data_IF_592097307989
#
_entry.id   IF_592097307989
#
_cell.length_a   1.000
_cell.length_b   1.000
_cell.length_c   1.000
_cell.angle_alpha   90.00
_cell.angle_beta   90.00
_cell.angle_gamma   90.00
#
_symmetry.space_group_name_H-M   'P 1'
#
loop_
_entity.id
_entity.type
_entity.pdbx_description
1 polymer ?
#
# COMPACT_ATOMS: atom_id res chain seq x y z
N UNK A 1 -9.37 -0.38 -13.09
CA UNK A 1 -9.77 -1.93 -12.77
C UNK A 1 -10.67 -2.24 -11.17
N UNK A 2 -11.50 -2.74 -11.44
CA UNK A 2 -12.12 -2.86 -9.64
C UNK A 2 -11.10 -3.62 -9.13
N UNK A 3 -11.01 -3.37 -8.14
CA UNK A 3 -9.87 -4.41 -7.54
C UNK A 3 -11.70 -5.20 -6.98
N UNK A 4 -11.93 -6.52 -7.28
CA UNK A 4 -12.56 -7.52 -6.21
C UNK A 4 -12.17 -7.74 -5.82
N UNK A 5 -12.48 -7.53 -4.15
CA UNK A 5 -12.46 -7.21 -2.70
C UNK A 5 -12.45 -9.13 -2.41
N UNK A 6 -11.86 -9.70 -3.57
CA UNK A 6 -11.68 -11.33 -2.97
C UNK A 6 -10.31 -11.47 -2.42
N UNK A 7 -10.52 -12.26 -1.58
CA UNK A 7 -9.41 -12.63 -0.32
C UNK A 7 -8.90 -13.54 -1.28
N UNK A 8 -9.00 -14.82 -2.56
CA UNK A 8 -8.02 -14.95 -3.12
C UNK A 8 -7.44 -14.33 -4.33
N UNK A 9 -7.55 -13.14 -4.66
CA UNK A 9 -7.05 -12.35 -5.45
C UNK A 9 -5.81 -11.73 -4.53
N UNK A 10 -5.77 -11.26 -3.26
CA UNK A 10 -4.66 -10.72 -1.93
C UNK A 10 -4.00 -12.24 -1.73
N UNK A 11 -4.33 -13.04 -2.00
CA UNK A 11 -3.60 -14.53 -1.78
C UNK A 11 -2.61 -14.35 -2.91
N UNK A 12 -3.51 -14.55 -4.24
CA UNK A 12 -2.39 -14.61 -5.46
C UNK A 12 -1.37 -13.36 -5.99
N UNK A 13 -2.07 -12.42 -5.17
CA UNK A 13 -0.94 -11.14 -5.29
C UNK A 13 0.43 -11.43 -4.12
N UNK A 14 -0.01 -11.96 -3.17
CA UNK A 14 1.39 -12.17 -1.95
C UNK A 14 2.31 -13.12 -2.57
N UNK A 15 1.15 -14.28 -3.35
CA UNK A 15 2.74 -15.26 -3.47
C UNK A 15 3.44 -15.14 -5.04
N UNK A 16 3.10 -14.17 -5.90
CA UNK A 16 3.74 -13.24 -6.62
C UNK A 16 5.05 -12.63 -5.94
N UNK A 17 4.47 -11.90 -5.24
CA UNK A 17 5.58 -10.92 -4.52
C UNK A 17 6.31 -12.10 -3.30
N UNK A 18 6.18 -13.59 -3.56
CA UNK A 18 6.79 -14.38 -2.38
C UNK A 18 6.30 -14.31 -1.31
N UNK A 19 5.28 -14.26 -1.03
CA UNK A 19 5.11 -14.01 0.40
C UNK A 19 4.13 -15.04 0.90
N UNK A 20 3.78 -15.49 2.00
CA UNK A 20 2.50 -16.67 1.94
C UNK A 20 1.46 -16.29 3.03
N UNK A 21 0.49 -15.94 2.43
CA UNK A 21 -0.87 -15.55 3.87
C UNK A 21 -2.36 -16.44 3.27
N UNK A 22 -2.65 -16.83 4.32
CA UNK A 22 -3.80 -17.81 4.15
C UNK A 22 -4.87 -16.59 3.34
N UNK A 23 -6.15 -17.52 3.45
CA UNK A 23 -7.24 -16.53 2.24
C UNK A 23 -8.15 -15.95 3.72
N UNK A 24 -7.95 -16.71 5.47
CA UNK A 24 -8.34 -15.92 6.65
C UNK A 24 -7.85 -14.84 6.87
N UNK A 25 -6.44 -14.71 6.20
CA UNK A 25 -5.69 -13.45 6.57
C UNK A 25 -5.68 -12.44 5.91
N UNK A 26 -6.36 -12.77 4.03
CA UNK A 26 -6.60 -11.95 3.22
C UNK A 26 -8.12 -11.00 3.50
N UNK A 27 -9.18 -12.14 4.22
CA UNK A 27 -10.29 -11.42 4.33
C UNK A 27 -10.45 -10.23 5.45
N UNK A 28 -8.85 -10.48 6.40
CA UNK A 28 -8.92 -9.35 7.52
C UNK A 28 -8.58 -7.90 6.58
N UNK A 29 -7.71 -8.03 5.20
CA UNK A 29 -7.03 -6.84 4.24
C UNK A 29 -8.44 -6.28 3.82
N UNK A 30 -9.64 -6.63 3.75
CA UNK A 30 -10.80 -5.82 3.33
C UNK A 30 -10.82 -4.83 4.34
N UNK A 31 -10.70 -4.75 4.79
CA UNK A 31 -10.42 -3.35 6.33
C UNK A 31 -9.66 -2.50 6.34
N UNK A 32 -8.68 -2.74 5.98
CA UNK A 32 -7.49 -2.13 5.69
C UNK A 32 -7.19 -1.28 4.04
N UNK A 33 -8.31 -2.06 3.19
CA UNK A 33 -8.14 -1.10 2.19
C UNK A 33 -8.91 0.04 1.72
N UNK A 34 -10.05 0.78 2.49
CA UNK A 34 -10.53 1.81 2.64
C UNK A 34 -9.57 3.05 2.72
N UNK A 35 -9.15 2.21 3.90
CA UNK A 35 -7.35 3.54 4.65
C UNK A 35 -6.43 3.62 3.45
N UNK A 36 -5.84 2.46 2.68
CA UNK A 36 -4.62 2.30 1.82
C UNK A 36 -5.61 3.10 0.80
N UNK A 37 -6.54 2.85 0.06
CA UNK A 37 -7.10 3.91 -0.84
C UNK A 37 -7.26 5.29 -0.39
N UNK A 38 -7.51 5.66 0.57
CA UNK A 38 -7.66 7.09 1.12
C UNK A 38 -5.78 7.78 0.96
N UNK A 39 -5.00 6.77 1.36
CA UNK A 39 -3.25 7.51 1.96
C UNK A 39 -3.06 7.75 0.47
N UNK A 40 -3.82 6.99 -0.68
CA UNK A 40 -2.94 6.91 -2.09
C UNK A 40 -3.55 8.61 -2.60
N UNK A 41 -5.12 8.42 -2.34
CA UNK A 41 -5.99 9.32 -2.80
C UNK A 41 -5.30 10.61 -2.45
N UNK A 42 -4.69 10.82 -1.17
CA UNK A 42 -3.81 12.08 -0.38
C UNK A 42 -2.91 12.13 -1.53
N UNK A 43 -2.06 11.32 -1.40
CA UNK A 43 -0.82 11.28 -2.23
C UNK A 43 -0.24 12.19 -3.51
N UNK A 44 -1.74 11.40 -4.38
CA UNK A 44 -1.84 11.64 -5.53
C UNK A 44 -2.80 13.07 -5.74
N UNK A 45 -2.76 13.74 -5.08
CA UNK A 45 -2.97 15.50 -5.47
C UNK A 45 -2.02 16.57 -4.66
N UNK A 46 -0.61 15.45 -4.39
CA UNK A 46 0.14 16.52 -4.28
C UNK A 46 0.17 16.42 -5.88
N UNK A 47 1.45 18.09 -5.71
CA UNK A 47 1.49 18.88 -7.05
C UNK A 47 3.30 18.20 -7.40
N UNK A 48 3.58 17.57 -8.40
CA UNK A 48 4.74 16.98 -8.69
C UNK A 48 5.37 17.89 -9.85
N UNK A 49 4.35 18.70 -10.52
CA UNK A 49 4.99 19.58 -11.33
C UNK A 49 6.84 19.93 -11.29
N UNK A 50 7.52 19.65 -12.22
CA UNK A 50 9.01 20.16 -12.09
C UNK A 50 9.77 19.31 -11.42
N UNK A 51 9.29 18.51 -10.67
CA UNK A 51 9.82 16.97 -9.68
C UNK A 51 10.47 15.79 -10.68
N UNK A 52 11.43 15.34 -10.77
CA UNK A 52 11.80 14.34 -11.22
C UNK A 52 11.29 13.28 -10.62
N UNK A 53 10.69 12.01 -11.19
CA UNK A 53 9.98 10.52 -10.15
C UNK A 53 11.46 10.22 -9.43
N UNK A 54 11.13 10.04 -8.20
CA UNK A 54 12.30 9.31 -7.32
C UNK A 54 11.55 7.68 -7.35
N UNK A 55 13.10 7.06 -8.17
CA UNK A 55 13.11 5.68 -8.32
C UNK A 55 12.89 4.84 -6.78
N UNK A 56 13.35 5.25 -5.87
CA UNK A 56 13.55 4.33 -4.48
C UNK A 56 12.78 5.63 -3.31
N UNK A 57 11.30 5.61 -3.15
CA UNK A 57 10.72 5.42 -2.17
C UNK A 57 11.29 5.29 -0.47
N UNK A 58 12.48 6.46 -0.39
CA UNK A 58 13.35 5.78 0.77
C UNK A 58 12.65 7.34 2.20
N UNK A 59 11.36 6.57 3.36
CA UNK A 59 11.09 6.86 4.02
C UNK A 59 11.71 7.92 4.75
N UNK A 60 11.55 9.21 4.97
CA UNK A 60 12.55 9.83 5.44
C UNK A 60 12.28 9.46 6.76
N UNK A 61 13.28 8.97 7.38
CA UNK A 61 13.64 8.42 9.09
C UNK A 61 13.18 9.58 9.63
N UNK A 62 12.14 9.34 10.67
CA UNK A 62 11.69 10.04 11.59
C UNK A 62 12.50 10.17 12.71
N UNK A 63 13.15 10.96 12.52
CA UNK A 63 14.13 10.99 14.08
C UNK A 63 13.29 11.51 14.96
N UNK A 64 13.17 11.25 16.04
CA UNK A 64 12.48 10.63 17.46
C UNK A 64 13.80 11.67 17.77
N UNK A 65 13.67 12.99 18.13
CA UNK A 65 14.28 13.87 19.26
C UNK A 65 14.10 13.00 19.96
N UNK A 66 15.26 12.35 20.71
CA UNK A 66 15.39 12.41 21.97
C UNK A 66 15.75 12.68 23.18
N UNK A 67 14.79 13.26 23.91
CA UNK A 67 14.77 14.35 24.89
C UNK A 67 14.36 12.97 26.24
#
# INVERSE_FOLDING_TARGET
MPTTNDPQHFVDQAKQNGLVISVTDAEDLDGFLPAVDGAYAAIREIDTAGFEPAAIFVPTPSKKEAD
#
